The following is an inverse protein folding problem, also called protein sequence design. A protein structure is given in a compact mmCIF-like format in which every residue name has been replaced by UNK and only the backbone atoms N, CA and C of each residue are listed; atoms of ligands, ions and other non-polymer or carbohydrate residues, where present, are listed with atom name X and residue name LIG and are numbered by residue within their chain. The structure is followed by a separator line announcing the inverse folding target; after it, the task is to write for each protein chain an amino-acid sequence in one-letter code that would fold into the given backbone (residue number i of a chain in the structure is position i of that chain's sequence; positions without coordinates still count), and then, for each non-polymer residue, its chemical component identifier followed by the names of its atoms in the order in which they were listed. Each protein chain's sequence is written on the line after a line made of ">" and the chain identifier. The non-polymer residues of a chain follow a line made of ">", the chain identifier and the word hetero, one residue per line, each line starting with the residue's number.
data_IF_186019447369
#
_entry.id   IF_186019447369
#
_cell.length_a   1.000
_cell.length_b   1.000
_cell.length_c   1.000
_cell.angle_alpha   90.00
_cell.angle_beta   90.00
_cell.angle_gamma   90.00
#
_symmetry.space_group_name_H-M   'P 1'
#
loop_
_entity.id
_entity.type
_entity.pdbx_description
1 polymer ?
#
# COMPACT_ATOMS: atom_id res chain seq x y z
N UNK A 1 -74.66 -24.82 3.95
CA UNK A 1 -74.02 -25.37 3.00
C UNK A 1 -73.44 -23.78 2.06
N UNK A 2 -72.68 -23.28 2.75
CA UNK A 2 -71.05 -22.67 2.90
C UNK A 2 -70.52 -22.68 1.40
N UNK A 3 -70.34 -21.44 1.03
CA UNK A 3 -69.08 -20.98 0.92
C UNK A 3 -68.65 -19.86 0.70
N UNK A 4 -68.05 -18.91 1.80
CA UNK A 4 -67.31 -18.22 1.78
C UNK A 4 -66.40 -18.09 0.19
N UNK A 5 -65.97 -16.70 0.02
CA UNK A 5 -64.60 -16.21 -0.94
C UNK A 5 -64.34 -14.95 -0.11
N UNK A 6 -63.24 -15.56 0.92
CA UNK A 6 -62.39 -14.34 1.45
C UNK A 6 -61.53 -13.83 0.11
N UNK A 7 -61.83 -12.04 0.72
CA UNK A 7 -61.30 -11.04 0.02
C UNK A 7 -59.70 -11.65 0.04
N UNK A 8 -58.90 -11.42 -0.94
CA UNK A 8 -57.24 -11.51 -0.65
C UNK A 8 -56.68 -10.02 -0.12
N UNK A 9 -56.51 -9.99 0.84
CA UNK A 9 -55.47 -8.75 1.25
C UNK A 9 -54.12 -8.44 0.73
N UNK A 10 -54.53 -7.23 0.21
CA UNK A 10 -53.54 -6.67 -0.63
C UNK A 10 -51.93 -6.38 -0.08
N UNK A 11 -51.13 -7.21 -0.42
CA UNK A 11 -50.03 -7.05 0.06
C UNK A 11 -48.99 -5.41 -0.41
N UNK A 12 -48.90 -4.51 0.63
CA UNK A 12 -48.77 -3.37 0.86
C UNK A 12 -47.23 -3.67 0.80
N UNK A 13 -46.13 -3.85 -0.04
CA UNK A 13 -44.67 -3.65 0.15
C UNK A 13 -44.39 -2.43 0.35
N UNK A 14 -44.57 -2.01 1.82
CA UNK A 14 -43.88 -1.02 2.56
C UNK A 14 -42.00 -0.58 1.66
N UNK A 15 -42.25 0.24 0.57
CA UNK A 15 -41.57 1.02 -0.09
C UNK A 15 -41.05 1.83 1.06
N UNK A 16 -39.73 1.05 1.82
CA UNK A 16 -39.05 1.81 2.96
C UNK A 16 -38.21 2.88 2.48
N UNK A 17 -39.04 4.01 2.46
CA UNK A 17 -38.18 5.59 1.64
C UNK A 17 -36.67 5.45 2.40
N UNK A 18 -36.01 5.69 1.61
CA UNK A 18 -34.69 5.73 1.72
C UNK A 18 -34.14 7.35 2.60
N UNK A 19 -33.62 7.53 3.29
CA UNK A 19 -33.27 8.39 4.20
C UNK A 19 -31.82 8.87 3.70
N UNK A 20 -32.23 9.82 2.58
CA UNK A 20 -30.05 10.50 2.22
C UNK A 20 -30.13 11.09 3.39
N UNK A 21 -29.04 10.96 3.97
CA UNK A 21 -28.07 11.45 4.79
C UNK A 21 -26.63 12.13 4.21
N UNK A 22 -26.29 13.48 4.99
CA UNK A 22 -24.88 13.83 4.93
C UNK A 22 -24.27 13.05 5.62
N UNK A 23 -23.13 12.26 5.75
CA UNK A 23 -21.95 11.60 6.39
C UNK A 23 -21.12 12.47 6.15
N UNK A 24 -19.73 12.43 7.30
CA UNK A 24 -18.86 12.97 7.37
C UNK A 24 -17.56 11.98 7.51
N UNK A 25 -16.62 11.30 7.36
CA UNK A 25 -15.80 10.58 7.79
C UNK A 25 -13.89 10.92 7.54
N UNK A 26 -13.30 10.88 8.44
CA UNK A 26 -11.68 11.39 8.13
C UNK A 26 -10.76 10.04 7.33
N UNK A 27 -11.56 9.51 6.68
CA UNK A 27 -10.86 8.61 6.20
C UNK A 27 -10.63 8.54 4.77
N UNK A 28 -9.46 8.15 4.09
CA UNK A 28 -9.58 8.62 2.64
C UNK A 28 -8.30 7.02 2.18
N UNK A 29 -8.58 6.17 1.46
CA UNK A 29 -8.13 5.16 1.16
C UNK A 29 -7.66 5.46 -0.31
N UNK A 30 -6.48 4.56 -1.15
CA UNK A 30 -6.49 4.72 -2.71
C UNK A 30 -5.39 3.80 -3.00
N UNK A 31 -5.26 3.42 -4.26
CA UNK A 31 -3.87 2.44 -5.05
C UNK A 31 -3.24 3.74 -5.26
N UNK A 32 -1.91 3.53 -5.74
CA UNK A 32 -0.46 3.91 -5.87
C UNK A 32 -0.37 2.99 -7.26
N UNK A 33 -0.92 3.25 -8.09
CA UNK A 33 -0.39 2.34 -9.37
C UNK A 33 0.82 2.28 -9.96
N UNK A 34 1.41 0.89 -10.16
CA UNK A 34 2.99 0.89 -10.45
C UNK A 34 2.84 -0.69 -11.27
N UNK A 35 3.63 -0.62 -12.31
CA UNK A 35 3.65 -1.91 -13.21
C UNK A 35 4.27 -2.93 -12.53
N UNK A 36 5.64 -2.69 -11.90
CA UNK A 36 6.24 -3.63 -11.67
C UNK A 36 7.53 -2.67 -10.70
N UNK A 37 8.17 -3.88 -9.54
CA UNK A 37 8.99 -3.24 -8.94
C UNK A 37 9.99 -4.35 -8.86
N UNK A 38 11.49 -4.20 -8.50
CA UNK A 38 12.38 -5.11 -8.16
C UNK A 38 13.41 -4.38 -6.88
N UNK A 39 14.37 -5.18 -6.32
CA UNK A 39 14.54 -4.40 -5.19
C UNK A 39 16.28 -5.81 -5.14
N UNK A 40 17.27 -5.12 -5.53
CA UNK A 40 18.37 -5.73 -5.95
C UNK A 40 19.59 -5.19 -4.86
N UNK A 41 19.48 -6.53 -3.88
CA UNK A 41 20.53 -6.05 -2.67
C UNK A 41 21.60 -6.62 -2.84
N UNK A 42 22.87 -5.73 -2.21
CA UNK A 42 24.29 -5.75 -2.36
C UNK A 42 25.14 -6.31 -1.22
N UNK A 43 26.32 -6.96 -1.67
CA UNK A 43 27.11 -7.07 0.04
C UNK A 43 28.59 -6.38 -0.23
N UNK A 44 29.35 -6.03 0.46
CA UNK A 44 30.57 -5.56 0.91
C UNK A 44 30.95 -3.83 -0.17
N UNK A 45 29.66 -3.69 -0.49
CA UNK A 45 30.04 -2.37 -1.30
C UNK A 45 30.13 -1.31 0.05
N UNK A 46 31.19 -0.21 -0.72
CA UNK A 46 31.31 1.18 0.43
C UNK A 46 30.33 1.97 0.45
N UNK A 47 29.41 2.53 -0.49
CA UNK A 47 28.62 3.53 -0.51
C UNK A 47 26.98 2.45 -0.43
N UNK A 48 26.46 1.95 -1.37
CA UNK A 48 25.16 1.37 -1.15
C UNK A 48 25.12 0.00 -0.76
N UNK A 49 23.87 -0.19 -0.52
CA UNK A 49 22.86 -1.63 0.15
C UNK A 49 22.32 -2.05 -0.99
N UNK A 50 21.37 -1.69 -2.11
CA UNK A 50 20.27 -1.81 -2.59
C UNK A 50 20.32 -0.86 -3.83
N UNK A 51 19.63 -0.99 -4.82
CA UNK A 51 19.13 -0.46 -5.72
C UNK A 51 17.57 -0.72 -6.03
N UNK A 52 16.43 -0.20 -6.62
CA UNK A 52 15.22 -0.71 -6.58
C UNK A 52 14.91 0.27 -7.78
N UNK A 53 14.79 -0.33 -9.13
CA UNK A 53 13.78 0.17 -10.33
C UNK A 53 12.50 -0.21 -10.35
N UNK A 54 11.89 1.09 -10.32
CA UNK A 54 10.51 1.01 -10.71
C UNK A 54 9.87 1.29 -11.89
N UNK A 55 8.74 0.61 -12.18
CA UNK A 55 8.49 0.56 -13.97
C UNK A 55 6.98 1.38 -14.03
N UNK A 56 6.32 2.65 -14.23
CA UNK A 56 5.14 3.28 -14.63
C UNK A 56 4.47 3.65 -15.90
N UNK A 57 3.64 3.27 -16.27
CA UNK A 57 2.82 3.41 -17.26
C UNK A 57 1.14 3.63 -16.92
N UNK A 58 1.21 4.87 -15.97
CA UNK A 58 -0.13 5.33 -15.70
C UNK A 58 -0.24 6.68 -15.74
N UNK A 59 -1.47 7.22 -15.47
CA UNK A 59 -1.83 8.71 -15.35
C UNK A 59 -1.60 9.50 -14.28
N UNK A 60 -0.98 8.97 -13.41
CA UNK A 60 -1.12 9.22 -11.54
C UNK A 60 1.03 9.68 -11.67
N UNK A 61 1.40 8.47 -12.24
CA UNK A 61 3.30 8.51 -12.02
C UNK A 61 3.94 8.56 -13.41
N UNK A 62 3.02 8.63 -14.09
CA UNK A 62 3.48 8.78 -15.93
C UNK A 62 3.99 7.50 -16.53
N UNK A 63 4.96 7.47 -17.15
CA UNK A 63 5.26 6.83 -17.88
C UNK A 63 7.25 6.22 -17.90
N UNK A 64 7.44 5.83 -17.90
CA UNK A 64 9.15 4.93 -17.45
C UNK A 64 9.56 4.19 -16.01
N UNK A 65 10.55 4.38 -16.08
CA UNK A 65 11.53 4.30 -15.21
C UNK A 65 11.73 5.25 -13.78
N UNK A 66 11.43 4.88 -12.36
CA UNK A 66 12.12 5.25 -11.07
C UNK A 66 13.13 4.50 -10.91
N UNK A 67 14.57 5.12 -10.06
CA UNK A 67 15.38 3.94 -9.73
C UNK A 67 15.81 4.58 -8.06
N UNK A 68 15.38 3.85 -7.42
CA UNK A 68 15.84 3.97 -5.99
C UNK A 68 17.44 3.51 -5.88
N UNK A 69 18.37 4.45 -5.27
CA UNK A 69 19.60 3.65 -4.68
C UNK A 69 19.67 3.90 -3.12
N UNK A 70 20.31 2.72 -2.19
CA UNK A 70 20.09 2.95 -1.01
C UNK A 70 21.53 2.87 -0.81
N UNK A 71 21.56 4.18 -0.07
CA UNK A 71 22.84 4.53 0.43
C UNK A 71 23.49 3.36 2.34
N UNK A 72 24.59 3.66 2.45
CA UNK A 72 25.23 2.92 3.89
C UNK A 72 24.44 4.38 4.46
N UNK A 73 24.53 5.34 4.59
CA UNK A 73 24.33 6.68 5.45
C UNK A 73 22.40 6.27 5.32
N UNK A 74 21.91 5.76 4.91
CA UNK A 74 20.31 5.67 5.51
C UNK A 74 19.60 6.46 4.39
N UNK A 75 20.12 7.32 3.64
CA UNK A 75 20.19 7.85 2.49
C UNK A 75 19.24 7.55 1.43
N UNK A 76 18.51 7.88 0.91
CA UNK A 76 18.14 7.29 -1.02
C UNK A 76 18.36 8.15 -2.01
N UNK A 77 18.82 8.05 -2.72
CA UNK A 77 18.75 8.68 -4.35
C UNK A 77 17.78 8.10 -5.12
N UNK A 78 17.18 9.24 -6.21
CA UNK A 78 16.22 8.88 -6.84
C UNK A 78 16.28 9.53 -7.73
N UNK A 79 16.31 8.50 -8.69
CA UNK A 79 16.70 8.53 -10.52
C UNK A 79 15.29 8.56 -11.60
N UNK A 80 14.71 9.53 -11.88
CA UNK A 80 13.87 9.03 -13.07
C UNK A 80 14.31 9.19 -14.54
N UNK A 81 13.15 8.52 -15.39
CA UNK A 81 12.87 8.77 -16.49
C UNK A 81 12.40 9.92 -16.89
N UNK A 82 12.66 10.90 -18.32
CA UNK A 82 11.79 12.05 -18.38
C UNK A 82 10.33 11.17 -19.22
N UNK A 83 9.62 12.07 -18.47
CA UNK A 83 7.91 11.31 -18.50
C UNK A 83 7.55 10.61 -17.37
N UNK A 84 8.27 10.55 -16.58
CA UNK A 84 7.85 10.09 -15.00
C UNK A 84 7.77 11.25 -14.30
N UNK A 85 6.37 11.31 -13.52
CA UNK A 85 6.05 12.31 -12.31
C UNK A 85 6.85 12.11 -10.76
N UNK A 86 7.42 13.10 -10.67
CA UNK A 86 7.90 12.23 -9.22
C UNK A 86 7.90 13.39 -8.36
N UNK A 87 7.23 14.01 -7.26
CA UNK A 87 6.85 15.00 -6.49
C UNK A 87 8.06 14.29 -5.09
N UNK A 88 9.12 15.04 -4.68
CA UNK A 88 9.62 15.06 -3.89
C UNK A 88 8.91 14.98 -2.40
N UNK A 89 8.00 15.56 -1.77
CA UNK A 89 7.35 15.94 -0.73
C UNK A 89 6.56 14.73 -0.65
N UNK A 90 6.58 13.94 -1.90
CA UNK A 90 5.26 12.27 -1.55
C UNK A 90 6.09 10.88 -0.96
N UNK A 91 7.82 11.66 -1.44
CA UNK A 91 8.52 10.38 -0.90
C UNK A 91 9.05 10.90 0.52
N UNK A 92 8.92 9.12 1.36
CA UNK A 92 9.29 9.14 2.74
C UNK A 92 10.08 7.34 2.98
N UNK A 93 11.06 8.10 2.81
CA UNK A 93 11.70 6.54 2.58
C UNK A 93 13.17 6.72 3.50
N UNK A 94 13.72 5.87 4.19
CA UNK A 94 15.24 5.53 4.89
C UNK A 94 15.21 6.98 5.71
N UNK A 95 16.35 7.42 5.74
CA UNK A 95 16.74 8.72 6.70
C UNK A 95 16.46 9.71 5.67
N UNK A 96 15.90 9.89 4.41
CA UNK A 96 15.66 10.93 3.55
C UNK A 96 15.94 10.43 2.31
N UNK A 97 16.24 11.88 1.47
CA UNK A 97 16.42 12.00 -0.10
C UNK A 97 17.61 12.43 -0.29
N UNK A 98 18.71 11.93 -0.64
CA UNK A 98 19.87 12.84 -0.95
C UNK A 98 19.86 13.04 -2.52
N UNK A 99 20.58 12.53 -3.83
CA UNK A 99 20.07 13.32 -4.94
C UNK A 99 18.86 12.93 -5.66
N UNK A 100 18.45 13.63 -6.14
CA UNK A 100 17.02 13.66 -6.94
C UNK A 100 17.20 14.34 -8.24
N UNK A 101 17.19 13.56 -9.16
CA UNK A 101 17.47 13.80 -10.74
C UNK A 101 16.67 13.07 -11.81
N UNK A 102 16.17 13.90 -12.79
CA UNK A 102 15.87 13.55 -13.73
C UNK A 102 17.05 12.95 -14.89
N UNK A 103 16.75 11.76 -15.51
CA UNK A 103 18.01 11.70 -16.31
C UNK A 103 17.18 10.82 -17.52
N UNK A 104 18.08 10.79 -18.39
CA UNK A 104 18.05 9.97 -19.58
C UNK A 104 18.35 8.21 -19.19
N UNK A 105 17.62 7.28 -18.87
CA UNK A 105 17.68 5.66 -19.03
C UNK A 105 17.69 5.01 -20.13
N UNK A 106 19.18 4.93 -21.08
CA UNK A 106 19.24 4.03 -22.04
C UNK A 106 20.29 2.98 -21.90
N UNK A 107 20.12 1.86 -22.16
CA UNK A 107 18.15 1.19 -22.73
C UNK A 107 17.94 0.97 -21.40
N UNK A 108 16.37 1.28 -21.15
CA UNK A 108 15.35 1.47 -19.95
C UNK A 108 14.81 0.18 -20.46
N UNK A 109 15.40 -0.79 -19.88
CA UNK A 109 14.18 -2.61 -20.24
C UNK A 109 13.94 -3.03 -18.99
N UNK A 110 12.91 -2.81 -18.38
CA UNK A 110 12.10 -3.67 -17.15
C UNK A 110 10.78 -4.87 -17.91
N UNK A 111 11.32 -5.99 -18.32
CA UNK A 111 10.39 -7.14 -18.01
C UNK A 111 10.43 -8.02 -17.10
N UNK A 112 9.06 -8.60 -17.36
CA UNK A 112 9.31 -9.71 -16.39
C UNK A 112 8.43 -11.17 -17.60
N UNK A 113 9.12 -12.32 -17.87
CA UNK A 113 8.78 -13.29 -18.49
C UNK A 113 8.70 -14.73 -17.67
N UNK A 114 7.76 -15.61 -18.61
CA UNK A 114 7.37 -16.76 -17.97
C UNK A 114 8.77 -17.22 -17.27
N UNK A 115 9.80 -17.65 -17.94
CA UNK A 115 11.72 -17.33 -17.63
C UNK A 115 12.28 -16.63 -16.68
N UNK A 116 11.34 -15.72 -16.23
CA UNK A 116 12.59 -14.68 -15.30
C UNK A 116 12.30 -13.13 -15.38
N UNK A 117 13.48 -12.44 -14.81
CA UNK A 117 13.32 -11.03 -14.93
C UNK A 117 14.16 -10.84 -16.31
N UNK A 118 14.20 -9.72 -17.02
CA UNK A 118 14.81 -8.94 -17.95
C UNK A 118 15.26 -7.78 -17.51
N UNK A 119 16.29 -7.26 -16.80
CA UNK A 119 16.56 -5.56 -16.64
C UNK A 119 17.85 -5.40 -17.62
N UNK A 120 17.58 -3.99 -18.32
CA UNK A 120 18.71 -3.56 -19.13
C UNK A 120 18.81 -1.78 -18.64
N UNK A 121 19.20 -1.49 -17.78
CA UNK A 121 18.78 -0.21 -17.13
C UNK A 121 20.41 0.94 -17.43
N UNK A 122 20.77 2.03 -17.83
CA UNK A 122 21.71 2.76 -17.74
C UNK A 122 21.80 3.72 -17.58
N UNK A 123 22.30 4.40 -16.91
CA UNK A 123 21.84 6.31 -16.54
C UNK A 123 23.51 6.64 -16.51
N UNK A 124 23.65 7.98 -16.12
CA UNK A 124 24.40 8.76 -15.43
C UNK A 124 24.03 9.43 -14.58
N UNK A 125 24.44 9.00 -12.99
CA UNK A 125 24.01 10.03 -12.03
C UNK A 125 24.53 11.50 -11.97
N UNK A 126 24.17 12.28 -10.61
CA UNK A 126 24.29 13.22 -10.13
C UNK A 126 25.77 13.76 -10.12
N UNK A 127 26.69 12.76 -9.83
CA UNK A 127 28.21 12.52 -10.11
C UNK A 127 28.87 12.39 -11.55
N UNK A 128 28.00 12.37 -12.61
CA UNK A 128 28.09 11.48 -13.88
C UNK A 128 28.85 10.34 -13.99
N UNK A 129 28.58 9.40 -13.03
CA UNK A 129 29.20 7.70 -12.82
C UNK A 129 28.22 7.36 -13.87
N UNK A 130 28.40 6.82 -14.98
CA UNK A 130 27.83 5.68 -15.46
C UNK A 130 27.57 4.38 -14.58
N UNK A 131 25.98 4.06 -14.53
CA UNK A 131 25.32 3.18 -13.84
C UNK A 131 24.86 2.11 -14.71
N UNK A 132 25.33 0.97 -14.13
CA UNK A 132 24.30 -0.07 -15.30
C UNK A 132 24.11 -1.28 -14.57
N UNK A 133 22.76 -1.05 -14.49
CA UNK A 133 21.90 -2.60 -14.08
C UNK A 133 21.50 -3.68 -15.24
N UNK A 134 22.31 -4.75 -15.20
CA UNK A 134 22.13 -5.75 -16.19
C UNK A 134 21.72 -7.14 -15.63
N UNK A 135 20.52 -7.10 -15.76
CA UNK A 135 19.96 -8.69 -15.33
C UNK A 135 19.05 -9.40 -16.14
N UNK A 136 19.58 -10.68 -16.20
CA UNK A 136 19.09 -11.64 -17.29
C UNK A 136 18.75 -12.83 -16.76
N UNK A 137 17.81 -12.81 -16.51
CA UNK A 137 17.46 -14.80 -15.98
C UNK A 137 16.50 -15.55 -17.22
N UNK A 138 17.52 -16.39 -17.61
CA UNK A 138 16.62 -17.50 -17.85
C UNK A 138 16.33 -19.08 -17.36
N UNK A 139 15.22 -18.87 -16.51
CA UNK A 139 14.81 -20.16 -15.33
C UNK A 139 13.86 -20.50 -15.66
N UNK A 140 13.71 -22.12 -15.53
CA UNK A 140 12.34 -22.88 -15.93
C UNK A 140 11.17 -22.80 -14.51
N UNK A 141 10.40 -23.06 -14.89
CA UNK A 141 9.32 -23.58 -13.35
C UNK A 141 9.30 -22.66 -12.41
N UNK A 142 9.40 -21.45 -12.79
CA UNK A 142 9.07 -19.95 -12.11
C UNK A 142 7.30 -19.95 -11.26
N UNK A 143 7.40 -19.61 -9.93
CA UNK A 143 6.08 -19.68 -9.10
C UNK A 143 6.31 -18.59 -8.51
N UNK A 144 5.72 -17.63 -9.03
CA UNK A 144 5.96 -16.41 -8.07
C UNK A 144 4.35 -16.73 -7.06
N UNK A 145 4.47 -16.25 -5.72
CA UNK A 145 3.40 -16.27 -4.60
C UNK A 145 3.13 -14.70 -4.12
N UNK A 146 2.37 -14.24 -3.63
CA UNK A 146 1.87 -13.05 -2.82
C UNK A 146 2.27 -12.95 -1.61
N UNK A 147 3.28 -11.69 -1.46
CA UNK A 147 4.03 -11.11 -0.53
C UNK A 147 3.55 -9.96 -0.21
N UNK A 148 3.20 -9.56 1.41
CA UNK A 148 3.75 -8.16 1.98
C UNK A 148 4.96 -7.87 1.93
N UNK A 149 5.27 -6.95 1.06
CA UNK A 149 6.52 -6.04 1.40
C UNK A 149 7.05 -5.38 2.87
N UNK A 150 7.81 -5.53 3.18
CA UNK A 150 8.16 -4.66 4.57
C UNK A 150 8.14 -3.17 4.55
N UNK A 151 8.10 -2.48 3.31
CA UNK A 151 8.40 -1.51 3.13
C UNK A 151 8.43 -0.08 4.40
N UNK A 152 7.23 -0.49 5.27
CA UNK A 152 6.62 0.42 6.02
C UNK A 152 8.14 0.68 7.58
N UNK A 153 8.87 -0.56 7.90
CA UNK A 153 9.93 -0.62 8.69
C UNK A 153 11.01 0.12 8.48
N UNK A 154 11.18 0.69 7.85
CA UNK A 154 12.80 1.83 7.24
C UNK A 154 11.87 3.10 7.12
N UNK A 155 10.46 3.61 7.85
CA UNK A 155 9.91 4.74 7.79
C UNK A 155 10.20 5.03 9.10
N UNK A 156 10.56 6.38 9.30
CA UNK A 156 10.70 6.99 10.40
C UNK A 156 9.81 8.23 10.90
N UNK A 157 9.20 8.99 9.53
CA UNK A 157 7.80 9.61 9.58
C UNK A 157 7.06 9.54 8.71
N UNK A 158 6.31 8.49 9.02
CA UNK A 158 5.21 8.03 8.20
C UNK A 158 4.17 9.17 7.59
N UNK A 159 3.94 9.75 5.88
CA UNK A 159 2.90 10.25 5.86
C UNK A 159 1.56 9.78 5.51
N UNK A 160 1.74 8.04 5.44
CA UNK A 160 0.53 7.48 5.35
C UNK A 160 0.75 6.16 5.82
N UNK A 161 -0.10 5.31 6.26
CA UNK A 161 -0.26 3.53 5.89
C UNK A 161 0.02 3.67 4.74
N UNK A 162 1.39 2.51 4.41
CA UNK A 162 1.53 2.64 2.88
C UNK A 162 1.60 0.80 2.77
N UNK A 163 1.16 -0.10 2.31
CA UNK A 163 0.99 -1.71 1.93
C UNK A 163 1.39 -1.76 0.61
N UNK A 164 2.29 -2.43 0.63
CA UNK A 164 2.97 -3.06 -0.88
C UNK A 164 2.70 -4.60 -1.06
N UNK A 165 1.49 -4.89 -1.15
CA UNK A 165 1.21 -6.43 -1.69
C UNK A 165 2.09 -7.12 -3.32
N UNK A 166 2.94 -7.56 -3.12
CA UNK A 166 3.70 -8.31 -4.41
C UNK A 166 2.49 -9.33 -4.49
N UNK A 167 1.47 -9.39 -5.67
CA UNK A 167 0.91 -10.65 -5.58
C UNK A 167 1.23 -11.51 -6.22
N UNK A 168 2.66 -10.92 -7.36
CA UNK A 168 3.39 -12.07 -8.10
C UNK A 168 4.84 -11.72 -7.59
N UNK A 169 5.23 -11.88 -6.57
CA UNK A 169 6.81 -12.38 -6.23
C UNK A 169 7.52 -13.15 -6.23
N UNK A 170 8.63 -13.02 -6.48
CA UNK A 170 10.05 -13.85 -6.63
C UNK A 170 11.05 -13.37 -6.39
N UNK A 171 12.09 -14.48 -6.25
CA UNK A 171 13.00 -14.26 -6.40
C UNK A 171 14.20 -14.27 -7.60
N UNK A 172 15.34 -13.69 -7.95
CA UNK A 172 15.81 -13.68 -8.98
C UNK A 172 16.78 -15.33 -8.68
N UNK A 173 16.78 -15.61 -9.75
CA UNK A 173 17.50 -17.46 -9.06
C UNK A 173 19.33 -16.99 -10.07
N UNK A 174 19.76 -17.61 -9.01
CA UNK A 174 21.44 -18.13 -9.30
C UNK A 174 21.93 -18.79 -11.07
N UNK A 175 21.57 -20.23 -10.80
CA UNK A 175 21.68 -20.63 -11.95
C UNK A 175 21.09 -20.04 -13.68
N UNK A 176 21.92 -19.92 -14.78
CA UNK A 176 21.24 -19.48 -16.24
C UNK A 176 20.49 -17.83 -15.38
N UNK A 177 21.34 -17.23 -15.05
CA UNK A 177 20.96 -15.45 -15.17
C UNK A 177 22.49 -14.99 -15.18
N UNK A 178 22.29 -13.73 -15.51
CA UNK A 178 23.56 -13.30 -15.94
C UNK A 178 22.89 -12.03 -14.85
N UNK A 179 23.85 -11.47 -13.94
CA UNK A 179 23.70 -10.27 -12.98
C UNK A 179 25.25 -9.39 -13.01
N UNK A 180 25.18 -8.27 -14.26
CA UNK A 180 26.42 -6.83 -13.85
C UNK A 180 25.60 -5.99 -13.75
N UNK A 181 26.06 -5.34 -12.62
CA UNK A 181 25.74 -3.95 -12.02
C UNK A 181 27.11 -3.16 -11.99
N UNK A 182 26.77 -2.04 -12.23
CA UNK A 182 28.39 -1.30 -12.20
C UNK A 182 27.74 0.39 -11.97
N UNK A 183 28.30 0.72 -11.06
CA UNK A 183 28.60 2.19 -10.88
C UNK A 183 30.09 2.55 -11.12
N UNK A 184 30.15 3.67 -12.21
CA UNK A 184 31.30 4.22 -12.51
C UNK A 184 31.64 2.96 -13.15
N UNK A 185 33.08 2.75 -12.83
CA UNK A 185 33.82 1.72 -12.97
C UNK A 185 33.68 0.22 -11.81
N UNK A 186 32.97 0.60 -10.82
CA UNK A 186 33.09 0.11 -9.64
C UNK A 186 31.99 -1.48 -9.75
N UNK A 187 32.21 -2.74 -9.75
CA UNK A 187 31.01 -3.80 -9.69
C UNK A 187 30.35 -3.67 -8.99
N UNK A 188 29.19 -4.28 -8.99
CA UNK A 188 28.80 -4.13 -7.24
C UNK A 188 28.55 -6.20 -7.14
N UNK A 189 28.35 -6.45 -5.72
CA UNK A 189 28.34 -8.07 -5.79
C UNK A 189 27.34 -8.25 -5.02
N UNK A 190 26.50 -8.88 -6.17
CA UNK A 190 25.00 -9.31 -5.62
C UNK A 190 25.22 -10.53 -4.11
N UNK A 191 24.35 -9.74 -2.98
CA UNK A 191 23.93 -10.53 -2.02
C UNK A 191 23.11 -12.15 -2.22
N UNK A 192 23.25 -13.05 -1.38
CA UNK A 192 22.02 -13.99 -1.58
C UNK A 192 21.43 -14.32 -0.72
N UNK A 193 20.44 -15.16 -0.69
CA UNK A 193 19.63 -14.91 0.00
C UNK A 193 19.90 -16.62 0.72
N UNK A 194 19.76 -16.88 1.78
CA UNK A 194 20.00 -18.51 2.97
C UNK A 194 19.56 -19.27 2.21
N UNK A 195 17.99 -19.24 2.22
CA UNK A 195 17.14 -20.41 1.68
C UNK A 195 16.91 -20.24 0.21
N UNK A 196 17.07 -21.36 0.32
CA UNK A 196 16.22 -21.76 -1.89
C UNK A 196 15.11 -21.61 -1.85
N UNK A 197 14.90 -21.14 -3.21
CA UNK A 197 13.58 -21.27 -3.28
C UNK A 197 13.29 -22.40 -4.74
N UNK A 198 11.44 -23.32 -4.10
CA UNK A 198 11.88 -24.19 -5.22
C UNK A 198 13.27 -25.14 -5.20
N UNK A 199 14.21 -25.43 -4.35
CA UNK A 199 14.98 -26.34 -4.69
C UNK A 199 16.12 -25.58 -5.37
N UNK A 200 16.30 -24.30 -5.96
CA UNK A 200 16.86 -23.08 -6.26
C UNK A 200 17.76 -22.44 -5.25
N UNK A 201 19.41 -22.32 -5.91
CA UNK A 201 19.59 -20.92 -5.00
C UNK A 201 19.41 -19.56 -5.53
N UNK A 202 18.98 -18.51 -5.06
CA UNK A 202 18.59 -17.66 -5.44
C UNK A 202 19.23 -16.17 -4.81
N UNK A 203 19.39 -15.31 -5.40
CA UNK A 203 19.90 -14.12 -4.96
C UNK A 203 19.34 -13.35 -4.07
N UNK A 204 19.71 -12.38 -3.14
CA UNK A 204 19.15 -11.82 -2.08
C UNK A 204 18.15 -10.44 -3.54
N UNK A 205 17.50 -10.78 -4.56
CA UNK A 205 16.99 -10.25 -5.36
C UNK A 205 15.48 -10.63 -5.45
N UNK A 206 14.69 -9.27 -5.27
CA UNK A 206 13.29 -9.95 -5.13
C UNK A 206 12.61 -8.58 -6.28
N UNK A 207 11.75 -9.50 -7.14
CA UNK A 207 11.02 -8.33 -7.97
C UNK A 207 9.33 -8.83 -7.80
N UNK A 208 8.42 -8.21 -8.64
CA UNK A 208 6.65 -8.33 -8.82
C UNK A 208 6.86 -7.85 -10.01
N UNK A 209 6.27 -8.68 -11.01
CA UNK A 209 5.06 -8.31 -11.97
C UNK A 209 3.39 -8.00 -11.48
N UNK A 210 3.18 -8.27 -10.88
CA UNK A 210 1.88 -7.54 -10.46
C UNK A 210 2.29 -6.62 -9.04
N UNK A 211 1.46 -6.01 -8.85
CA UNK A 211 1.63 -5.09 -7.33
C UNK A 211 0.39 -4.89 -7.18
N UNK A 212 -0.09 -4.84 -5.92
CA UNK A 212 -1.36 -3.82 -5.34
C UNK A 212 -0.84 -3.34 -4.01
N UNK A 213 -0.93 -1.67 -4.34
CA UNK A 213 -0.16 -0.85 -3.43
C UNK A 213 -0.92 -0.31 -3.05
N UNK A 214 -1.31 -0.04 -1.81
CA UNK A 214 -2.43 0.92 -0.97
C UNK A 214 -1.96 1.91 0.10
N UNK A 215 -3.29 2.79 -0.36
CA UNK A 215 -2.71 4.17 0.82
C UNK A 215 -3.72 4.36 1.71
N UNK A 216 -3.41 4.49 3.15
CA UNK A 216 -4.42 4.77 3.83
C UNK A 216 -4.01 5.99 4.68
N UNK A 217 -5.36 7.14 4.59
CA UNK A 217 -4.75 8.63 5.27
C UNK A 217 -3.78 9.10 4.91
N UNK A 218 -3.40 9.45 3.67
CA UNK A 218 -2.12 10.52 3.38
C UNK A 218 -2.53 12.02 3.68
N UNK A 219 -1.68 12.90 3.61
CA UNK A 219 -1.92 13.79 4.20
C UNK A 219 -3.14 14.64 3.82
N UNK A 220 -4.54 14.93 4.66
CA UNK A 220 -5.26 15.18 4.06
C UNK A 220 -5.79 16.66 5.06
N UNK A 221 -6.51 17.91 4.26
CA UNK A 221 -6.80 19.15 4.95
C UNK A 221 -8.21 18.84 5.25
N UNK A 222 -9.12 17.97 4.80
CA UNK A 222 -10.71 18.19 5.19
C UNK A 222 -11.14 17.06 5.56
N UNK A 223 -11.95 16.44 6.28
CA UNK A 223 -13.06 15.33 6.28
C UNK A 223 -13.74 14.95 4.44
N UNK A 224 -13.77 13.76 4.47
CA UNK A 224 -14.38 13.40 3.26
C UNK A 224 -15.97 13.59 3.80
N UNK A 225 -16.66 14.23 2.48
CA UNK A 225 -18.23 13.89 3.08
C UNK A 225 -19.19 13.82 1.40
N UNK A 226 -19.79 13.13 2.25
CA UNK A 226 -20.82 13.01 1.04
C UNK A 226 -22.16 12.62 1.43
N UNK A 227 -23.54 12.74 0.32
CA UNK A 227 -24.59 12.47 0.30
C UNK A 227 -25.01 10.78 0.16
N UNK A 228 -25.61 10.42 1.31
CA UNK A 228 -25.87 8.30 1.20
C UNK A 228 -27.34 8.23 1.63
N UNK A 229 -28.13 7.32 1.24
CA UNK A 229 -29.28 6.56 1.06
C UNK A 229 -28.93 5.27 2.53
N UNK A 230 -29.67 5.77 3.22
CA UNK A 230 -29.79 4.75 4.97
C UNK A 230 -30.78 3.54 4.37
N UNK A 231 -30.64 2.67 4.44
CA UNK A 231 -28.37 1.74 4.19
C UNK A 231 -28.63 1.83 2.92
N UNK A 232 -27.53 2.06 2.40
CA UNK A 232 -26.98 1.88 0.87
C UNK A 232 -25.84 2.36 0.21
N UNK A 233 -25.17 2.83 -0.38
CA UNK A 233 -23.97 2.56 -1.49
C UNK A 233 -23.75 3.82 -2.07
N UNK A 234 -22.59 4.60 -2.14
CA UNK A 234 -22.35 5.78 -3.11
C UNK A 234 -20.86 5.97 -3.35
N UNK A 235 -20.53 6.31 -4.45
CA UNK A 235 -19.43 6.96 -4.68
C UNK A 235 -18.74 8.02 -4.86
N UNK A 236 -17.83 8.62 -3.44
CA UNK A 236 -17.19 9.50 -3.37
C UNK A 236 -15.77 9.94 -3.93
N UNK A 237 -15.34 10.52 -4.13
CA UNK A 237 -14.09 11.13 -4.08
C UNK A 237 -13.16 9.93 -4.81
N UNK A 238 -13.55 9.23 -5.65
CA UNK A 238 -12.95 7.52 -6.19
C UNK A 238 -13.28 6.63 -5.39
N UNK A 239 -13.84 6.20 -4.05
CA UNK A 239 -14.19 5.47 -2.98
C UNK A 239 -15.50 4.70 -2.90
N UNK A 240 -16.10 3.94 -3.35
CA UNK A 240 -17.10 3.65 -2.76
C UNK A 240 -17.43 3.40 -1.45
N UNK A 241 -18.39 3.90 -0.84
CA UNK A 241 -19.03 3.80 0.53
C UNK A 241 -19.94 3.50 0.94
N UNK A 242 -20.10 2.30 1.39
CA UNK A 242 -21.64 1.28 1.93
C UNK A 242 -21.97 1.90 3.58
N UNK A 243 -22.58 2.23 3.54
CA UNK A 243 -23.64 2.80 4.66
C UNK A 243 -24.63 2.16 5.39
N UNK A 244 -24.93 1.79 6.59
CA UNK A 244 -26.15 0.94 7.25
C UNK A 244 -27.11 1.70 7.05
N UNK A 245 -28.26 1.37 8.04
CA UNK A 245 -29.80 2.30 8.54
C UNK A 245 -29.12 3.44 9.53
N UNK A 246 -28.14 3.11 9.97
CA UNK A 246 -27.96 3.98 11.17
C UNK A 246 -26.70 4.92 10.60
N UNK A 247 -26.55 4.88 9.26
CA UNK A 247 -25.63 5.90 8.54
C UNK A 247 -24.32 5.74 8.88
N UNK A 248 -23.98 4.76 9.41
CA UNK A 248 -22.72 4.34 10.11
C UNK A 248 -22.07 3.95 8.73
N UNK A 249 -20.40 4.80 8.56
CA UNK A 249 -20.00 3.68 7.12
C UNK A 249 -19.15 2.23 7.37
N UNK A 250 -19.78 1.29 6.85
CA UNK A 250 -19.56 -0.04 7.09
C UNK A 250 -18.20 -0.43 6.80
N UNK A 251 -18.75 -0.23 5.30
CA UNK A 251 -16.57 -0.53 4.33
C UNK A 251 -16.89 0.62 3.20
N UNK A 252 -15.67 0.88 2.87
CA UNK A 252 -15.13 1.65 1.94
C UNK A 252 -14.04 0.89 1.14
N UNK A 253 -14.39 1.10 -0.11
CA UNK A 253 -13.56 0.08 -1.29
C UNK A 253 -13.29 0.92 -2.45
N UNK A 254 -11.80 1.10 -2.70
CA UNK A 254 -11.24 1.90 -4.12
C UNK A 254 -11.50 0.01 -4.73
N UNK A 255 -11.67 0.26 -6.18
CA UNK A 255 -11.10 -0.46 -7.24
C UNK A 255 -10.09 -0.03 -8.25
N UNK A 256 -8.86 -0.10 -8.93
CA UNK A 256 -8.13 -0.04 -10.26
C UNK A 256 -7.66 -0.82 -11.16
N UNK A 257 -8.25 -1.78 -11.71
CA UNK A 257 -8.06 -2.67 -12.58
C UNK A 257 -8.54 -3.71 -12.12
N UNK A 258 -7.46 -4.51 -11.96
CA UNK A 258 -7.27 -6.03 -11.20
C UNK A 258 -7.26 -5.76 -9.71
N UNK A 259 -6.76 -4.28 -9.07
CA UNK A 259 -6.40 -4.01 -7.64
C UNK A 259 -7.66 -3.57 -6.96
N UNK A 260 -7.97 -4.64 -5.99
CA UNK A 260 -9.22 -3.79 -4.86
C UNK A 260 -8.52 -3.50 -3.49
N UNK A 261 -8.88 -2.87 -2.99
CA UNK A 261 -8.80 -2.41 -1.68
C UNK A 261 -10.03 -2.17 -0.87
N UNK A 262 -10.05 -2.55 0.10
CA UNK A 262 -11.10 -2.17 0.93
C UNK A 262 -10.83 -2.40 2.40
N UNK A 263 -11.49 -1.43 2.75
CA UNK A 263 -11.73 -0.99 4.21
C UNK A 263 -13.21 -1.25 5.12
N UNK A 264 -13.07 -2.15 6.10
CA UNK A 264 -14.33 -2.92 6.31
C UNK A 264 -14.24 -2.13 8.15
N UNK A 265 -15.79 -2.12 8.49
CA UNK A 265 -15.40 -1.88 10.12
C UNK A 265 -16.64 -2.66 11.10
N UNK A 266 -16.73 -2.87 12.31
CA UNK A 266 -17.17 -3.71 13.26
C UNK A 266 -16.80 -3.00 14.69
N UNK A 267 -17.81 -2.37 15.41
CA UNK A 267 -19.49 -1.82 14.28
C UNK A 267 -19.21 -0.33 13.17
N UNK A 268 -20.00 -0.57 12.18
CA UNK A 268 -19.74 0.68 10.95
C UNK A 268 -19.06 2.18 11.78
N UNK A 269 -18.38 2.57 11.42
CA UNK A 269 -17.29 4.23 11.36
C UNK A 269 -18.57 4.86 12.05
N UNK A 270 -18.69 5.80 13.02
CA UNK A 270 -20.11 7.05 12.91
C UNK A 270 -19.73 8.23 12.26
N UNK A 271 -21.18 8.35 11.31
CA UNK A 271 -20.99 10.02 11.34
C UNK A 271 -20.48 10.98 12.05
N UNK A 272 -19.91 11.33 11.24
CA UNK A 272 -19.03 12.53 12.62
C UNK A 272 -19.65 13.62 12.86
N UNK A 273 -20.49 14.41 12.22
CA UNK A 273 -22.24 15.17 11.80
C UNK A 273 -22.75 15.23 13.20
N UNK A 274 -23.06 13.60 13.65
CA UNK A 274 -24.15 12.68 14.40
C UNK A 274 -23.61 12.78 15.62
N UNK A 275 -22.14 12.84 15.69
CA UNK A 275 -22.01 12.72 17.26
C UNK A 275 -22.10 13.49 18.22
N UNK A 276 -22.76 12.91 18.85
CA UNK A 276 -23.26 14.03 20.29
C UNK A 276 -21.85 14.60 21.53
N UNK A 277 -22.11 15.76 21.55
CA UNK A 277 -20.76 16.10 22.73
C UNK A 277 -20.69 15.67 23.48
N UNK A 278 -19.32 15.33 24.28
CA UNK A 278 -18.79 14.55 25.08
C UNK A 278 -18.71 13.21 25.20
N UNK A 279 -19.51 12.61 23.91
CA UNK A 279 -19.45 11.05 23.37
C UNK A 279 -17.81 10.35 22.97
N UNK A 280 -17.50 9.59 23.75
CA UNK A 280 -16.82 8.83 22.90
C UNK A 280 -16.99 7.58 22.41
N UNK A 281 -16.47 7.27 21.07
CA UNK A 281 -17.13 5.91 19.91
C UNK A 281 -15.88 4.82 19.80
N UNK A 282 -15.64 3.49 20.13
CA UNK A 282 -15.21 2.92 19.26
C UNK A 282 -15.40 1.36 18.57
N UNK A 283 -14.55 0.93 17.92
CA UNK A 283 -14.72 -0.38 16.82
C UNK A 283 -13.42 -0.53 16.43
N UNK A 284 -13.44 -1.81 15.73
CA UNK A 284 -12.59 -2.21 15.16
C UNK A 284 -12.94 -2.41 13.58
N UNK A 285 -11.11 -2.20 12.92
CA UNK A 285 -11.28 -2.16 11.13
C UNK A 285 -10.43 -3.38 10.83
N UNK A 286 -10.46 -3.79 9.41
CA UNK A 286 -9.82 -4.41 8.85
C UNK A 286 -9.31 -3.53 7.24
N UNK A 287 -8.32 -4.39 6.86
CA UNK A 287 -7.98 -3.57 5.67
C UNK A 287 -7.27 -4.86 4.84
N UNK A 288 -8.04 -4.66 3.86
CA UNK A 288 -7.70 -5.82 2.90
C UNK A 288 -7.56 -5.40 1.76
N UNK A 289 -6.58 -5.76 1.15
CA UNK A 289 -6.17 -6.14 -0.46
C UNK A 289 -6.20 -7.03 -1.06
N UNK A 290 -7.16 -6.97 -2.71
CA UNK A 290 -6.93 -8.71 -3.19
C UNK A 290 -7.73 -9.60 -2.18
N UNK A 291 -8.80 -9.37 -1.17
CA UNK A 291 -8.75 -10.44 -0.58
C UNK A 291 -7.98 -10.93 0.51
N UNK A 292 -6.95 -10.29 0.90
CA UNK A 292 -6.14 -10.78 1.55
C UNK A 292 -6.23 -9.63 2.76
N UNK A 293 -5.97 -9.76 3.70
CA UNK A 293 -6.04 -9.04 5.26
C UNK A 293 -4.51 -8.59 5.07
N UNK A 294 -4.09 -7.81 5.34
CA UNK A 294 -2.87 -7.05 5.33
C UNK A 294 -2.57 -6.12 6.77
N UNK A 295 -3.84 -5.60 7.11
CA UNK A 295 -3.73 -5.51 8.68
C UNK A 295 -4.98 -5.19 9.06
N UNK A 296 -5.47 -5.00 10.48
CA UNK A 296 -6.29 -4.87 11.17
C UNK A 296 -6.09 -3.93 12.46
N UNK A 297 -6.92 -3.32 12.74
CA UNK A 297 -7.23 -2.65 13.89
C UNK A 297 -8.14 -2.08 15.11
N UNK A 298 -7.98 -1.06 15.87
CA UNK A 298 -9.18 -0.28 16.58
C UNK A 298 -9.41 1.07 15.97
N UNK A 299 -10.39 1.60 16.00
CA UNK A 299 -10.51 3.43 15.92
C UNK A 299 -11.62 3.46 17.04
N UNK A 300 -10.77 4.77 17.25
CA UNK A 300 -11.42 5.80 18.51
C UNK A 300 -11.81 7.32 18.04
N UNK A 301 -12.50 8.07 18.63
CA UNK A 301 -13.53 9.25 18.06
C UNK A 301 -13.89 9.24 19.91
N UNK A 302 -13.44 10.61 19.97
CA UNK A 302 -14.10 11.36 20.90
C UNK A 302 -14.17 12.88 20.58
N UNK A 303 -15.33 13.48 21.03
CA UNK A 303 -16.01 14.71 20.81
C UNK A 303 -15.70 15.37 21.67
N UNK A 304 -15.46 16.73 21.80
CA UNK A 304 -15.40 18.02 22.25
C UNK A 304 -15.71 18.85 21.94
N UNK A 305 -16.83 19.64 22.43
CA UNK A 305 -17.49 20.66 21.62
C UNK A 305 -17.72 20.46 20.30
N UNK A 306 -16.82 21.11 19.15
CA UNK A 306 -16.72 21.08 18.17
C UNK A 306 -15.57 20.88 17.73
N UNK A 307 -14.44 20.30 17.93
CA UNK A 307 -13.60 19.05 17.88
C UNK A 307 -14.08 17.78 17.97
N UNK A 308 -13.34 16.86 17.13
CA UNK A 308 -13.34 15.11 16.80
C UNK A 308 -12.07 14.75 17.36
N UNK A 309 -11.45 14.54 18.18
CA UNK A 309 -10.28 13.55 17.91
C UNK A 309 -10.56 12.30 17.84
N UNK A 310 -9.68 11.52 16.27
CA UNK A 310 -9.67 10.09 15.95
C UNK A 310 -8.35 9.96 15.42
N UNK A 311 -8.29 8.46 16.51
CA UNK A 311 -7.48 7.59 16.36
C UNK A 311 -7.76 6.39 15.18
N UNK A 312 -7.35 6.05 14.35
CA UNK A 312 -6.54 4.62 14.24
C UNK A 312 -5.57 4.27 14.62
N UNK A 313 -5.64 2.72 15.40
CA UNK A 313 -4.51 2.27 15.68
C UNK A 313 -4.44 0.60 15.40
N UNK A 314 -2.99 0.53 14.44
CA UNK A 314 -2.79 -1.18 13.92
C UNK A 314 -2.71 -1.82 15.07
N UNK A 315 -3.07 -2.88 15.37
CA UNK A 315 -3.34 -3.67 16.67
C UNK A 315 -3.12 -4.90 15.91
N UNK A 316 -3.81 -5.40 14.48
CA UNK A 316 -3.23 -6.68 14.23
C UNK A 316 -2.58 -6.56 12.83
N UNK A 317 -1.55 -7.17 12.60
CA UNK A 317 -0.70 -7.14 11.56
C UNK A 317 -0.89 -8.33 10.49
N UNK A 318 -0.04 -8.37 9.36
CA UNK A 318 -0.56 -9.53 8.13
C UNK A 318 -0.32 -10.48 8.64
N UNK A 319 -1.78 -11.36 7.75
CA UNK A 319 -1.66 -12.59 8.00
C UNK A 319 -1.15 -13.34 6.49
N UNK A 320 -0.05 -13.90 6.72
CA UNK A 320 0.22 -14.39 5.22
C UNK A 320 -1.04 -15.58 5.09
N UNK A 321 -1.25 -15.76 3.58
CA UNK A 321 -2.18 -16.94 2.74
C UNK A 321 -1.05 -16.84 1.88
N UNK A 322 -1.14 -17.99 1.08
CA UNK A 322 -0.90 -18.81 -0.01
C UNK A 322 0.82 -18.44 -0.36
N UNK A 323 1.43 -18.59 0.96
CA UNK A 323 3.11 -18.50 1.32
C UNK A 323 3.84 -19.91 -0.02
N UNK A 324 4.37 -20.53 0.44
CA UNK A 324 4.98 -21.48 0.11
C UNK A 324 5.90 -22.36 1.24
N UNK A 325 5.61 -23.47 1.95
CA UNK A 325 5.92 -24.06 2.83
C UNK A 325 7.12 -23.42 3.60
N UNK A 326 8.17 -23.11 3.25
CA UNK A 326 8.89 -22.65 3.71
C UNK A 326 9.36 -20.93 3.95
N UNK A 327 8.60 -20.16 3.21
CA UNK A 327 8.32 -19.20 3.81
C UNK A 327 7.27 -19.00 4.62
N UNK A 328 6.14 -19.79 4.78
CA UNK A 328 5.47 -19.77 5.56
C UNK A 328 6.18 -19.90 7.38
N UNK A 329 6.81 -21.44 7.15
CA UNK A 329 7.93 -21.34 8.44
C UNK A 329 8.85 -19.62 8.76
N UNK A 330 9.88 -19.54 7.69
CA UNK A 330 10.50 -18.17 7.41
C UNK A 330 9.70 -16.93 8.41
N UNK A 331 8.73 -16.49 7.75
CA UNK A 331 7.90 -15.54 8.02
C UNK A 331 7.06 -15.90 9.57
N UNK A 332 7.29 -17.17 10.04
CA UNK A 332 6.39 -17.27 11.21
C UNK A 332 7.90 -17.02 12.26
N UNK A 333 9.33 -17.37 12.26
CA UNK A 333 10.55 -16.90 13.03
C UNK A 333 10.92 -15.63 12.46
N UNK A 334 10.26 -15.13 11.91
CA UNK A 334 10.92 -13.12 11.26
C UNK A 334 9.57 -12.93 11.40
N UNK A 335 9.46 -13.08 12.87
CA UNK A 335 7.76 -12.03 13.53
C UNK A 335 7.65 -10.62 12.65
N UNK A 336 8.62 -10.14 12.49
CA UNK A 336 9.05 -8.13 12.19
C UNK A 336 7.99 -8.52 10.88
N UNK A 337 8.16 -9.59 9.51
CA UNK A 337 7.24 -9.57 8.31
C UNK A 337 6.07 -9.18 8.93
N UNK A 338 5.69 -9.70 9.58
CA UNK A 338 3.66 -10.12 10.65
C UNK A 338 3.78 -8.50 11.07
N UNK A 339 4.38 -8.10 12.10
CA UNK A 339 4.30 -7.32 13.25
C UNK A 339 4.39 -5.86 12.41
N UNK A 340 5.03 -5.70 11.84
CA UNK A 340 5.89 -4.52 11.53
C UNK A 340 4.18 -3.30 11.26
N UNK A 341 3.31 -4.14 10.55
CA UNK A 341 1.94 -2.89 10.28
C UNK A 341 1.88 -1.91 11.73
N UNK A 342 2.00 -3.30 12.67
CA UNK A 342 1.68 -2.82 13.98
C UNK A 342 2.13 -1.70 15.30
N UNK A 343 3.17 -1.10 14.47
CA UNK A 343 3.97 -0.15 14.98
C UNK A 343 3.65 1.20 14.52
N UNK A 344 2.41 1.55 13.78
CA UNK A 344 1.64 2.26 13.40
C UNK A 344 0.67 3.09 14.11
N UNK A 345 0.39 4.09 14.11
CA UNK A 345 -0.55 4.95 14.66
C UNK A 345 -0.97 6.50 13.91
N UNK A 346 -2.72 6.52 13.48
CA UNK A 346 -2.75 7.59 13.17
C UNK A 346 -3.91 8.32 13.92
N UNK A 347 -3.32 9.84 13.88
CA UNK A 347 -4.01 10.21 14.98
C UNK A 347 -4.43 11.68 14.37
N UNK A 348 -5.72 12.39 14.44
CA UNK A 348 -6.00 13.76 14.07
C UNK A 348 -7.10 14.27 14.84
N UNK A 349 -7.70 15.31 14.36
CA UNK A 349 -8.54 16.27 14.53
C UNK A 349 -9.43 16.99 13.43
N UNK A 350 -11.21 16.97 13.57
CA UNK A 350 -11.77 17.39 12.84
C UNK A 350 -12.53 18.41 13.47
N UNK A 351 -12.41 19.59 12.81
CA UNK A 351 -13.42 20.77 13.51
C UNK A 351 -14.61 21.07 12.30
N UNK A 352 -15.40 20.66 13.48
CA UNK A 352 -17.05 20.60 12.49
C UNK A 352 -17.39 22.25 12.32
N UNK A 353 -16.88 23.03 13.05
CA UNK A 353 -17.19 24.81 12.71
C UNK A 353 -16.05 25.27 11.04
N UNK A 354 -15.16 24.95 11.02
CA UNK A 354 -14.65 25.18 9.88
C UNK A 354 -14.72 24.09 8.49
N UNK A 355 -15.96 23.81 8.10
CA UNK A 355 -15.95 23.19 6.87
C UNK A 355 -15.25 21.83 6.60
N UNK A 356 -15.20 21.06 8.34
CA UNK A 356 -14.73 20.02 8.35
C UNK A 356 -13.13 19.80 8.26
N UNK A 357 -12.30 20.95 8.03
CA UNK A 357 -11.43 20.98 8.42
C UNK A 357 -10.38 19.96 9.33
N UNK A 358 -9.67 19.29 8.95
CA UNK A 358 -8.87 18.40 9.23
C UNK A 358 -7.59 18.62 9.69
N UNK A 359 -6.34 18.15 10.85
CA UNK A 359 -5.00 17.57 10.79
C UNK A 359 -4.82 16.83 11.08
N UNK A 360 -3.79 15.67 10.35
CA UNK A 360 -3.80 14.55 11.23
C UNK A 360 -2.12 13.98 10.63
N UNK A 361 -1.73 13.39 11.42
CA UNK A 361 -0.60 12.32 11.05
C UNK A 361 -0.50 10.76 11.43
N UNK A 362 0.16 10.09 10.69
CA UNK A 362 0.86 8.85 11.01
C UNK A 362 2.05 9.24 11.75
N UNK A 363 2.34 8.04 12.85
CA UNK A 363 3.20 8.06 13.74
C UNK A 363 3.64 6.71 14.06
N UNK A 364 4.93 6.15 14.08
CA UNK A 364 5.06 4.89 15.15
C UNK A 364 5.08 4.76 16.26
N UNK A 365 4.53 4.41 16.98
CA UNK A 365 4.72 3.39 18.07
C UNK A 365 5.52 3.00 18.78
N UNK A 366 6.30 4.04 20.10
CA UNK A 366 7.56 3.51 20.47
C UNK A 366 7.17 1.94 21.08
N UNK A 367 8.19 0.94 20.13
CA UNK A 367 8.54 -0.29 20.57
C UNK A 367 8.57 -0.19 22.38
N UNK A 368 7.75 -1.12 22.62
CA UNK A 368 7.85 -1.46 24.85
C UNK A 368 8.88 -2.45 24.73
#
# INVERSE_FOLDING_TARGET
>A
MSRDFAEGEGSETTSSRSIVRKIAIPIRIGIDPMVRLMVADFKDDPEFTGLEPQLFDDQVNGKGIRLLRYRKDGMVDVYWQPGVMVERSTISIGAGIADFMETAMEPARFVTTDRGIDVDIVFKDAQGRTNQIKIKEDSEGIRPFPFLAPVGLNVERPLRLFMVEMLEFDFVRRKNTLVKVMIGDRPLKPAYFPIPRSLHRVFLMRYGSSLAISTFNPPMDRAVMFDAATPGSVMSEGMTMKVDDQGRTVKIQVIDGNVEVVFDFEPGFPNLTELDDGTTKSGNWTYIICGHEVASGKYSLSRKEKKIQVEFDVTGGWKPTGLPFIFKFFTTFATFFKKWPTTYRWRGVVDLNNDLKMSGTWERKKSK
#
